data_IF_069636051411
#
_entry.id   IF_069636051411
#
_cell.length_a   1.000
_cell.length_b   1.000
_cell.length_c   1.000
_cell.angle_alpha   90.00
_cell.angle_beta   90.00
_cell.angle_gamma   90.00
#
_symmetry.space_group_name_H-M   'P 1'
#
loop_
_entity.id
_entity.type
_entity.pdbx_description
1 polymer ?
#
# COMPACT_ATOMS: atom_id res chain seq x y z
N UNK A 1 8.16 -20.27 18.10
CA UNK A 1 7.82 -19.49 17.63
C UNK A 1 6.45 -20.39 16.91
N UNK A 2 5.00 -19.85 16.81
CA UNK A 2 4.43 -20.50 15.74
C UNK A 2 4.15 -19.39 14.74
N UNK A 3 3.99 -18.85 13.71
CA UNK A 3 4.38 -18.17 12.96
C UNK A 3 2.81 -17.97 12.44
N UNK A 4 2.03 -17.31 11.71
CA UNK A 4 0.90 -17.33 11.48
C UNK A 4 0.85 -18.29 10.32
N UNK A 5 -0.22 -19.05 10.03
CA UNK A 5 -0.77 -19.37 8.87
C UNK A 5 -1.98 -19.56 8.50
N UNK A 6 -2.44 -18.87 7.51
CA UNK A 6 -1.54 -18.37 6.44
C UNK A 6 -0.64 -17.30 6.51
N UNK A 7 0.25 -17.02 6.18
CA UNK A 7 1.31 -15.89 6.10
C UNK A 7 0.96 -14.66 6.14
N UNK A 8 1.08 -13.52 6.30
CA UNK A 8 0.68 -12.16 6.24
C UNK A 8 1.29 -11.96 4.72
N UNK A 9 0.77 -11.17 4.08
CA UNK A 9 0.82 -10.77 3.13
C UNK A 9 1.49 -9.19 2.93
N UNK A 10 2.54 -9.07 2.20
CA UNK A 10 2.69 -7.24 2.29
C UNK A 10 2.80 -7.05 1.07
N UNK A 11 1.84 -6.17 0.57
CA UNK A 11 2.08 -5.53 -0.79
C UNK A 11 2.93 -4.40 -1.29
N UNK A 12 4.58 -4.93 -1.74
CA UNK A 12 5.50 -3.89 -1.73
C UNK A 12 5.01 -3.27 -3.40
N UNK A 13 4.23 -3.63 -4.00
CA UNK A 13 4.07 -3.48 -5.55
C UNK A 13 2.93 -3.00 -5.62
N UNK A 14 2.69 -1.69 -5.97
CA UNK A 14 1.56 -1.34 -6.99
C UNK A 14 2.34 -0.44 -8.15
N UNK A 15 2.26 -0.41 -9.61
CA UNK A 15 2.80 -0.38 -10.71
C UNK A 15 2.44 1.49 -10.65
N UNK A 16 4.06 1.75 -10.52
CA UNK A 16 4.12 3.28 -10.49
C UNK A 16 3.91 3.89 -11.86
N UNK A 17 2.72 5.18 -11.33
CA UNK A 17 2.13 5.90 -12.31
C UNK A 17 0.28 5.21 -12.27
N UNK A 18 0.32 4.34 -11.52
CA UNK A 18 -1.19 3.81 -11.26
C UNK A 18 -1.90 4.59 -10.58
N UNK A 19 -3.21 4.98 -10.79
CA UNK A 19 -4.11 5.55 -9.79
C UNK A 19 -4.05 5.47 -8.59
N UNK A 20 -3.77 6.11 -7.20
CA UNK A 20 -3.42 6.15 -6.10
C UNK A 20 -4.37 5.38 -5.70
N UNK A 21 -4.62 4.56 -4.97
CA UNK A 21 -5.77 3.48 -3.64
C UNK A 21 -5.44 4.27 -2.54
N UNK A 22 -6.82 5.51 -2.15
CA UNK A 22 -6.51 5.23 -0.61
C UNK A 22 -7.45 4.59 -0.22
N UNK A 23 -7.80 3.10 -0.31
CA UNK A 23 -8.57 2.60 0.67
C UNK A 23 -7.14 1.73 0.98
N UNK A 24 -6.18 1.20 0.21
CA UNK A 24 -4.81 0.90 0.82
C UNK A 24 -3.92 1.41 1.37
N UNK A 25 -3.58 2.65 0.52
CA UNK A 25 -2.55 3.39 1.40
C UNK A 25 -2.86 4.82 1.94
N UNK A 26 -2.11 5.46 2.95
CA UNK A 26 -2.32 6.65 3.00
C UNK A 26 -1.62 7.82 2.80
N UNK A 27 -1.78 8.62 2.29
CA UNK A 27 -0.43 9.94 1.81
C UNK A 27 0.72 10.00 2.89
N UNK A 28 1.68 10.15 2.21
CA UNK A 28 2.89 10.00 2.75
C UNK A 28 3.18 11.63 2.97
N UNK A 29 3.14 12.62 1.59
CA UNK A 29 4.07 14.20 2.29
C UNK A 29 3.08 14.59 1.23
N UNK A 30 2.43 14.54 0.05
CA UNK A 30 1.74 15.44 -0.76
C UNK A 30 0.70 14.70 -0.76
N UNK A 31 -0.45 15.21 -1.44
CA UNK A 31 -1.69 14.57 -2.36
C UNK A 31 -1.55 14.63 -3.89
N UNK A 32 -2.35 13.72 -4.01
CA UNK A 32 -2.41 13.23 -5.16
C UNK A 32 -3.41 12.48 -6.09
N UNK A 33 -3.33 12.37 -6.88
CA UNK A 33 -4.33 10.59 -8.09
C UNK A 33 -3.30 9.75 -8.62
N UNK A 34 -2.41 10.11 -8.60
CA UNK A 34 -1.21 8.99 -9.07
C UNK A 34 -0.03 8.80 -8.29
N UNK A 35 -0.06 7.20 -8.58
CA UNK A 35 1.22 6.69 -7.15
C UNK A 35 2.53 7.03 -7.87
N UNK A 36 2.98 7.55 -7.09
CA UNK A 36 4.96 7.77 -7.50
C UNK A 36 5.93 6.66 -7.35
N UNK A 37 5.58 6.39 -6.26
CA UNK A 37 6.19 4.91 -5.09
C UNK A 37 5.57 4.64 -3.87
N UNK A 38 6.13 3.42 -3.26
CA UNK A 38 5.58 2.99 -1.88
C UNK A 38 6.43 3.43 -1.02
N UNK A 39 5.98 3.88 0.37
CA UNK A 39 6.99 4.19 1.16
C UNK A 39 6.74 2.69 2.14
N UNK A 40 5.90 2.29 2.51
CA UNK A 40 5.33 1.53 3.30
C UNK A 40 4.52 0.56 2.78
N UNK A 41 4.57 -0.80 2.27
CA UNK A 41 3.94 -1.48 1.88
C UNK A 41 2.33 -1.80 2.49
N UNK A 42 0.96 -2.20 1.66
CA UNK A 42 0.03 -2.64 2.72
C UNK A 42 0.22 -4.21 3.10
N UNK A 43 -0.31 -4.12 4.38
CA UNK A 43 -0.68 -5.14 4.77
C UNK A 43 -1.81 -5.84 5.48
N UNK A 44 -1.69 -7.28 4.60
CA UNK A 44 -3.17 -8.42 4.38
C UNK A 44 -3.15 -9.46 5.63
N UNK A 45 -4.16 -10.07 5.37
CA UNK A 45 -4.05 -11.01 6.28
C UNK A 45 -3.69 -11.66 5.72
N UNK A 46 -3.58 -12.51 4.21
CA UNK A 46 -3.08 -13.39 3.44
C UNK A 46 -3.11 -12.89 2.25
N UNK A 47 -2.76 -13.18 1.34
CA UNK A 47 -2.34 -13.16 -0.59
C UNK A 47 -4.22 -12.86 -0.20
N UNK A 48 -4.31 -12.00 -1.04
CA UNK A 48 -6.11 -11.50 -1.64
C UNK A 48 -6.86 -11.50 -0.57
N UNK A 49 -6.51 -11.83 1.18
CA UNK A 49 -7.36 -11.49 1.86
C UNK A 49 -7.73 -9.94 2.77
N UNK A 50 -8.36 -9.69 3.74
CA UNK A 50 -8.35 -8.76 4.09
C UNK A 50 -7.70 -7.38 4.55
N UNK A 51 -7.52 -6.13 4.08
CA UNK A 51 -6.52 -5.42 4.81
C UNK A 51 -6.70 -5.40 6.57
N UNK A 52 -5.49 -5.57 6.93
CA UNK A 52 -5.05 -5.45 8.25
C UNK A 52 -4.67 -3.73 8.53
N UNK A 53 -3.67 -3.31 7.50
CA UNK A 53 -3.19 -2.10 8.10
C UNK A 53 -3.06 -1.65 6.63
N UNK A 54 -3.37 -0.15 6.37
CA UNK A 54 -2.80 0.28 5.02
C UNK A 54 -1.63 1.13 5.03
N UNK A 55 -1.22 0.61 3.53
CA UNK A 55 0.32 1.42 3.74
C UNK A 55 0.35 2.63 3.85
N UNK A 56 1.83 3.41 3.79
CA UNK A 56 1.69 4.45 3.49
C UNK A 56 2.58 4.70 1.45
N UNK A 57 2.23 5.79 1.15
CA UNK A 57 2.92 6.06 -0.06
C UNK A 57 2.89 7.47 -0.62
N UNK A 58 3.54 7.65 -2.26
CA UNK A 58 3.76 8.78 -1.85
C UNK A 58 3.27 9.57 -3.40
N UNK A 59 1.87 9.97 -3.80
CA UNK A 59 1.24 10.45 -4.74
C UNK A 59 2.55 11.38 -5.26
N UNK A 60 1.76 11.27 -6.80
CA UNK A 60 2.51 12.50 -7.45
C UNK A 60 2.53 13.52 -7.46
N UNK A 61 2.80 15.02 -6.63
CA UNK A 61 1.99 16.29 -6.68
C UNK A 61 2.17 16.76 -7.66
N UNK A 62 0.61 17.16 -8.73
CA UNK A 62 0.52 17.63 -9.03
C UNK A 62 1.70 19.67 -8.91
N UNK A 63 2.32 19.74 -9.85
CA UNK A 63 2.96 20.98 -9.33
C UNK A 63 2.62 22.13 -10.10
#
# INVERSE_FOLDING_TARGET
MVGQDPPVYLRFSDICKDKFNKDIYREYTTNGEVLDFVVWPAIFLHENGPLLKKGVAQPISKK
#
